data_IF_665960225310
#
_entry.id   IF_665960225310
#
_cell.length_a   1.000
_cell.length_b   1.000
_cell.length_c   1.000
_cell.angle_alpha   90.00
_cell.angle_beta   90.00
_cell.angle_gamma   90.00
#
_symmetry.space_group_name_H-M   'P 1'
#
loop_
_entity.id
_entity.type
_entity.pdbx_description
1 polymer ?
#
# COMPACT_ATOMS: atom_id res chain seq x y z
N UNK A 1 6.09 -23.10 7.35
CA UNK A 1 5.40 -22.13 6.84
C UNK A 1 4.77 -22.51 6.01
N UNK A 2 2.98 -23.03 6.25
CA UNK A 2 2.07 -22.99 4.87
C UNK A 2 2.33 -21.68 4.05
N UNK A 3 2.01 -22.43 2.13
CA UNK A 3 2.10 -22.05 1.34
C UNK A 3 0.82 -20.41 1.26
N UNK A 4 1.33 -19.51 2.02
CA UNK A 4 0.32 -18.34 1.41
C UNK A 4 1.05 -17.39 1.02
N UNK A 5 0.79 -17.13 -0.23
CA UNK A 5 1.87 -16.16 -0.98
C UNK A 5 0.88 -15.08 -1.14
N UNK A 6 1.26 -13.73 -1.56
CA UNK A 6 1.10 -12.47 -1.59
C UNK A 6 1.74 -12.01 -2.59
N UNK A 7 1.26 -11.76 -4.20
CA UNK A 7 1.92 -11.44 -5.27
C UNK A 7 1.48 -9.88 -5.09
N UNK A 8 2.22 -9.21 -5.64
CA UNK A 8 2.41 -7.52 -5.71
C UNK A 8 3.05 -7.01 -7.36
N UNK A 9 2.18 -6.28 -7.89
CA UNK A 9 2.06 -6.31 -9.43
C UNK A 9 2.51 -5.06 -9.49
N UNK A 10 3.09 -4.05 -9.99
CA UNK A 10 2.82 -2.58 -9.87
C UNK A 10 3.59 -1.87 -11.15
N UNK A 11 3.44 -0.69 -11.48
CA UNK A 11 4.44 0.13 -12.30
C UNK A 11 4.17 1.61 -11.95
N UNK A 12 5.62 2.09 -12.42
CA UNK A 12 5.59 3.65 -12.15
C UNK A 12 4.50 4.54 -12.66
N UNK A 13 4.02 5.49 -12.04
CA UNK A 13 2.94 5.85 -12.77
C UNK A 13 3.12 7.41 -12.96
N UNK A 14 4.45 8.33 -12.88
CA UNK A 14 4.79 9.60 -12.92
C UNK A 14 4.23 10.58 -11.89
N UNK A 15 3.40 10.02 -10.82
CA UNK A 15 3.00 11.11 -9.55
C UNK A 15 3.48 10.43 -8.34
N UNK A 16 3.13 11.42 -7.38
CA UNK A 16 3.76 11.51 -6.09
C UNK A 16 2.65 10.50 -4.89
N UNK A 17 1.28 10.18 -5.66
CA UNK A 17 0.63 9.01 -5.16
C UNK A 17 0.36 7.73 -5.49
N UNK A 18 1.36 7.04 -4.48
CA UNK A 18 0.93 5.61 -4.26
C UNK A 18 -0.71 4.96 -4.30
N UNK A 19 -1.26 4.48 -5.41
CA UNK A 19 -2.21 3.50 -5.64
C UNK A 19 -2.33 2.09 -5.19
N UNK A 20 -2.75 1.77 -4.50
CA UNK A 20 -2.44 0.05 -4.06
C UNK A 20 -4.18 -0.34 -4.49
N UNK A 21 -4.17 -1.62 -4.98
CA UNK A 21 -5.87 -1.98 -5.07
C UNK A 21 -5.67 -3.54 -4.64
N UNK A 22 -6.17 -3.97 -3.65
CA UNK A 22 -6.64 -5.56 -3.31
C UNK A 22 -7.65 -6.26 -3.97
N UNK A 23 -7.22 -7.31 -4.58
CA UNK A 23 -7.72 -7.91 -5.21
C UNK A 23 -8.87 -9.27 -5.03
N UNK A 24 -8.29 -9.29 -3.42
CA UNK A 24 -8.91 -10.26 -2.42
C UNK A 24 -9.86 -10.12 -2.57
N UNK A 25 -11.03 -11.25 -2.21
CA UNK A 25 -12.21 -11.09 -1.75
C UNK A 25 -13.04 -10.75 -0.86
N UNK A 26 -11.61 -11.28 0.53
CA UNK A 26 -12.25 -11.01 2.03
C UNK A 26 -11.34 -9.73 2.46
N UNK A 27 -10.75 -8.70 1.53
CA UNK A 27 -10.89 -7.21 2.18
C UNK A 27 -11.91 -6.84 1.77
N UNK A 28 -12.18 -5.66 2.96
CA UNK A 28 -13.45 -5.33 3.22
C UNK A 28 -13.52 -4.14 2.09
N UNK A 29 -14.85 -3.78 2.42
CA UNK A 29 -15.55 -2.96 1.11
C UNK A 29 -14.58 -1.87 0.68
N UNK A 30 -13.82 -0.93 0.91
CA UNK A 30 -12.61 -0.89 0.75
C UNK A 30 -11.49 -1.07 0.40
N UNK A 31 -11.39 -1.76 -0.88
CA UNK A 31 -9.93 -2.37 -1.85
C UNK A 31 -8.95 -1.38 -2.45
N UNK A 32 -9.43 -0.43 -2.36
CA UNK A 32 -8.76 0.99 -2.82
C UNK A 32 -7.68 1.56 -1.46
N UNK A 33 -6.38 1.91 -2.03
CA UNK A 33 -6.18 2.90 -0.87
C UNK A 33 -5.09 3.82 -1.43
N UNK A 34 -5.26 5.40 -1.59
CA UNK A 34 -4.51 5.81 -2.56
C UNK A 34 -4.08 7.17 -1.29
N UNK A 35 -2.22 7.54 -1.14
CA UNK A 35 -1.58 7.98 -0.01
C UNK A 35 -0.65 8.78 -0.86
N UNK A 36 -0.04 10.20 -0.39
CA UNK A 36 0.73 10.50 -1.38
C UNK A 36 2.32 10.08 -0.94
N UNK A 37 3.24 9.97 -1.21
CA UNK A 37 4.65 9.70 -0.88
C UNK A 37 6.09 10.56 -1.50
N UNK A 38 5.54 11.67 -1.65
CA UNK A 38 6.53 12.62 -1.45
C UNK A 38 6.65 13.05 -0.75
N UNK A 39 6.09 13.31 0.29
CA UNK A 39 7.04 13.11 1.90
C UNK A 39 6.71 12.15 2.68
N UNK A 40 8.23 11.54 3.22
CA UNK A 40 8.20 10.43 3.99
C UNK A 40 7.42 10.73 5.81
N UNK A 41 7.09 11.73 5.53
CA UNK A 41 6.38 12.31 7.10
C UNK A 41 5.39 12.05 7.11
N UNK A 42 4.31 12.45 5.91
CA UNK A 42 3.08 12.42 5.31
C UNK A 42 2.71 10.69 5.43
N UNK A 43 3.56 9.87 5.40
CA UNK A 43 3.21 8.31 5.36
C UNK A 43 2.72 8.01 6.53
N UNK A 44 1.68 8.03 7.16
CA UNK A 44 1.07 7.71 8.47
C UNK A 44 0.07 6.49 8.47
N UNK A 45 -0.05 5.24 9.18
CA UNK A 45 -0.85 4.73 9.50
C UNK A 45 -2.37 5.09 9.51
N UNK A 46 -3.49 4.70 8.77
CA UNK A 46 -4.84 4.81 8.72
C UNK A 46 -5.63 3.84 8.09
N UNK A 47 -6.19 4.64 7.38
CA UNK A 47 -7.85 3.46 6.80
C UNK A 47 -7.81 3.42 4.98
N UNK A 48 -7.86 2.34 4.78
CA UNK A 48 -8.19 1.13 4.95
C UNK A 48 -6.60 0.14 5.62
N UNK A 49 -7.05 -0.07 6.95
CA UNK A 49 -5.85 -0.91 7.68
C UNK A 49 -4.82 -1.55 7.04
N UNK A 50 -5.41 -2.53 5.97
CA UNK A 50 -4.40 -3.45 5.43
C UNK A 50 -3.37 -2.90 4.71
N UNK A 51 -3.79 -1.82 4.00
CA UNK A 51 -2.64 -0.97 3.23
C UNK A 51 -1.51 -0.39 3.93
N UNK A 52 -1.73 -0.48 5.75
CA UNK A 52 -0.42 -0.10 6.68
C UNK A 52 0.59 -0.58 6.20
N UNK A 53 0.53 -2.12 6.35
CA UNK A 53 1.24 -3.23 5.47
C UNK A 53 2.65 -2.71 4.94
N UNK A 54 1.80 -1.92 3.73
CA UNK A 54 2.80 -1.95 2.56
C UNK A 54 3.57 -0.16 2.58
N UNK A 55 2.57 0.64 3.63
CA UNK A 55 3.25 1.98 3.61
C UNK A 55 3.94 1.61 5.32
N UNK A 56 4.13 0.94 5.68
CA UNK A 56 5.32 0.90 6.84
C UNK A 56 6.97 -0.10 6.24
N UNK A 57 6.94 -0.64 5.28
CA UNK A 57 7.22 -0.89 4.21
C UNK A 57 8.22 -0.03 3.53
N UNK A 58 7.43 1.03 2.59
CA UNK A 58 7.99 2.48 1.99
C UNK A 58 8.65 3.28 2.81
N UNK A 59 8.56 3.63 3.95
CA UNK A 59 8.74 4.60 4.99
C UNK A 59 10.35 3.83 5.54
N UNK A 60 10.36 2.79 5.34
CA UNK A 60 12.04 2.54 5.31
C UNK A 60 12.86 2.44 4.28
N UNK A 61 12.20 2.58 2.98
CA UNK A 61 13.00 2.58 1.55
C UNK A 61 13.08 4.17 1.15
N UNK A 62 11.92 5.17 1.64
CA UNK A 62 12.21 6.06 1.10
C UNK A 62 12.99 6.92 1.84
N UNK A 63 14.11 7.98 0.94
CA UNK A 63 15.05 8.18 1.73
C UNK A 63 14.50 9.92 1.74
#
# INVERSE_FOLDING_TARGET
>A
ALPRITVIAGKLNGTQTCTIISTNSRVASEKKASFDVGNRDGIKPGEPKWANYVKGCLVNFLD
#
